data_IF_389306124696
#
_entry.id   IF_389306124696
#
_cell.length_a   1.000
_cell.length_b   1.000
_cell.length_c   1.000
_cell.angle_alpha   90.00
_cell.angle_beta   90.00
_cell.angle_gamma   90.00
#
_symmetry.space_group_name_H-M   'P 1'
#
loop_
_entity.id
_entity.type
_entity.pdbx_description
1 polymer ?
#
# COMPACT_ATOMS: atom_id res chain seq x y z
N UNK A 1 -7.37 -8.65 20.04
CA UNK A 1 -7.60 -10.01 19.70
C UNK A 1 -7.38 -10.46 18.53
N UNK A 2 -7.55 -9.82 17.22
CA UNK A 2 -7.84 -10.61 16.06
C UNK A 2 -6.65 -11.94 15.72
N UNK A 3 -6.06 -11.03 15.70
CA UNK A 3 -4.21 -12.00 15.21
C UNK A 3 -4.39 -13.28 16.37
N UNK A 4 -4.58 -13.14 17.50
CA UNK A 4 -4.59 -14.52 18.29
C UNK A 4 -5.94 -15.42 18.06
N UNK A 5 -6.87 -15.03 17.72
CA UNK A 5 -8.36 -15.71 17.20
C UNK A 5 -7.89 -16.11 15.40
N UNK A 6 -7.54 -15.24 14.98
CA UNK A 6 -7.44 -15.60 13.21
C UNK A 6 -6.29 -17.27 13.04
N UNK A 7 -4.81 -16.89 13.95
CA UNK A 7 -3.71 -17.71 13.92
C UNK A 7 -4.55 -19.10 14.59
N UNK A 8 -5.16 -18.84 16.28
CA UNK A 8 -6.14 -19.73 16.35
C UNK A 8 -6.85 -20.98 15.82
N UNK A 9 -8.03 -20.09 14.41
CA UNK A 9 -8.83 -20.55 13.78
C UNK A 9 -7.85 -21.56 12.49
N UNK A 10 -6.88 -20.65 11.93
CA UNK A 10 -6.19 -20.64 11.23
C UNK A 10 -5.13 -22.81 11.53
N UNK A 11 -5.26 -23.00 12.85
CA UNK A 11 -4.31 -23.68 13.31
C UNK A 11 -5.31 -25.22 13.03
N UNK A 12 -6.60 -24.69 13.44
CA UNK A 12 -7.38 -25.58 13.33
C UNK A 12 -8.01 -26.11 12.20
N UNK A 13 -8.51 -25.31 11.07
CA UNK A 13 -8.31 -25.83 9.72
C UNK A 13 -7.07 -26.11 9.51
N UNK A 14 -6.54 -26.28 9.66
CA UNK A 14 -4.72 -26.97 8.94
C UNK A 14 -5.13 -28.54 9.79
N UNK A 15 -5.13 -28.59 11.39
CA UNK A 15 -5.25 -29.61 11.81
C UNK A 15 -6.20 -30.37 11.24
N UNK A 16 -7.57 -29.95 10.84
CA UNK A 16 -8.80 -30.95 10.09
C UNK A 16 -8.27 -31.23 8.69
N UNK A 17 -7.95 -30.20 8.01
CA UNK A 17 -7.44 -30.74 6.62
C UNK A 17 -6.36 -31.77 6.24
N UNK A 18 -5.54 -32.25 7.10
CA UNK A 18 -4.27 -32.80 7.08
C UNK A 18 -3.04 -31.94 6.30
N UNK A 19 -3.20 -30.65 6.02
CA UNK A 19 -2.50 -30.39 5.10
C UNK A 19 -0.87 -30.16 5.87
N UNK A 20 -0.02 -30.96 5.89
CA UNK A 20 1.23 -31.03 6.50
C UNK A 20 2.40 -30.61 5.81
N UNK A 21 2.51 -30.28 4.36
CA UNK A 21 3.05 -29.41 3.38
C UNK A 21 2.85 -28.15 3.18
N UNK A 22 2.13 -27.51 3.87
CA UNK A 22 1.47 -26.19 3.89
C UNK A 22 2.73 -25.44 3.87
N UNK A 23 3.00 -23.98 3.10
CA UNK A 23 3.57 -22.98 3.58
C UNK A 23 3.57 -22.58 4.64
N UNK A 24 2.68 -22.43 4.97
CA UNK A 24 1.76 -21.70 6.42
C UNK A 24 2.31 -22.47 7.75
N UNK A 25 2.01 -21.58 8.92
CA UNK A 25 1.89 -21.61 10.38
C UNK A 25 0.63 -21.65 11.05
N UNK A 26 -0.77 -21.87 11.35
CA UNK A 26 -1.56 -20.84 11.56
C UNK A 26 -1.67 -19.60 10.68
N UNK A 27 -1.89 -18.67 11.11
CA UNK A 27 -2.15 -17.34 10.29
C UNK A 27 -0.44 -16.85 10.06
N UNK A 28 0.53 -17.49 10.47
CA UNK A 28 2.36 -17.17 9.82
C UNK A 28 2.19 -17.94 8.49
N UNK A 29 3.36 -16.82 7.78
CA UNK A 29 3.56 -17.51 6.24
C UNK A 29 4.76 -17.56 6.65
N UNK A 30 5.31 -18.73 6.36
CA UNK A 30 6.79 -19.29 6.53
C UNK A 30 7.86 -19.13 5.51
N UNK A 31 7.29 -18.81 4.33
CA UNK A 31 7.68 -17.83 3.39
C UNK A 31 7.67 -16.49 2.61
N UNK A 32 7.25 -15.46 3.56
CA UNK A 32 7.10 -14.17 3.53
C UNK A 32 8.07 -13.03 3.19
N UNK A 33 7.87 -12.20 1.97
CA UNK A 33 8.24 -11.37 1.56
C UNK A 33 8.02 -10.41 1.76
N UNK A 34 8.52 -9.38 2.17
CA UNK A 34 8.47 -8.00 2.38
C UNK A 34 8.38 -7.10 0.89
N UNK A 35 9.44 -7.36 -0.17
CA UNK A 35 9.04 -7.03 -0.92
C UNK A 35 8.02 -7.24 -1.92
N UNK A 36 7.85 -8.28 -1.91
CA UNK A 36 6.15 -8.49 -2.57
C UNK A 36 5.41 -8.16 -1.82
N UNK A 37 5.30 -8.34 -0.75
CA UNK A 37 4.29 -7.57 0.19
C UNK A 37 3.93 -5.93 -0.25
N UNK A 38 5.24 -5.21 -0.20
CA UNK A 38 5.30 -3.49 -0.43
C UNK A 38 4.37 -3.39 -1.72
N UNK A 39 5.43 -3.92 -2.99
CA UNK A 39 4.91 -4.10 -4.14
C UNK A 39 3.50 -3.98 -4.37
N UNK A 40 2.69 -4.91 -4.02
CA UNK A 40 1.49 -5.05 -3.88
C UNK A 40 0.74 -4.10 -3.56
N UNK A 41 1.01 -3.59 -1.91
CA UNK A 41 0.26 -2.45 -1.29
C UNK A 41 0.44 -1.16 -1.87
N UNK A 42 1.78 -1.11 -2.72
CA UNK A 42 1.92 0.24 -3.58
C UNK A 42 0.86 0.14 -4.69
N UNK A 43 0.67 -0.66 -5.64
CA UNK A 43 -0.08 -0.89 -6.23
C UNK A 43 -1.54 -1.11 -6.40
N UNK A 44 -2.07 -1.67 -4.82
CA UNK A 44 -3.19 -1.36 -4.70
C UNK A 44 -3.46 -0.07 -3.87
N UNK A 45 -2.96 1.15 -3.32
CA UNK A 45 -2.92 2.34 -2.74
C UNK A 45 -3.11 3.08 -4.15
N UNK A 46 -2.04 2.68 -5.06
CA UNK A 46 -1.43 3.59 -6.06
C UNK A 46 -3.48 4.15 -6.85
N UNK A 47 -3.73 2.90 -6.63
CA UNK A 47 -5.11 2.56 -8.11
C UNK A 47 -6.00 3.66 -7.27
N UNK A 48 -6.47 3.36 -5.71
CA UNK A 48 -7.08 4.33 -4.44
C UNK A 48 -6.73 5.75 -4.83
N UNK A 49 -5.42 6.28 -4.50
CA UNK A 49 -4.74 7.59 -4.63
C UNK A 49 -5.36 8.04 -6.48
N UNK A 50 -5.30 7.23 -7.60
CA UNK A 50 -5.24 7.65 -8.82
C UNK A 50 -6.78 7.69 -9.17
N UNK A 51 -7.97 7.08 -8.77
CA UNK A 51 -9.56 7.27 -8.54
C UNK A 51 -9.27 8.42 -7.60
N UNK A 52 -8.87 9.02 -6.48
CA UNK A 52 -9.04 9.77 -5.56
C UNK A 52 -8.58 11.12 -6.28
N UNK A 53 -7.48 11.54 -6.91
CA UNK A 53 -6.82 12.36 -7.05
C UNK A 53 -6.47 12.27 -8.46
N UNK A 54 -6.81 11.54 -9.29
CA UNK A 54 -6.53 11.37 -11.12
C UNK A 54 -4.72 11.83 -11.17
N UNK A 55 -4.28 11.57 -9.69
CA UNK A 55 -2.56 11.26 -10.08
C UNK A 55 -2.08 11.04 -9.00
N UNK A 56 -0.87 10.32 -9.07
CA UNK A 56 -0.16 9.09 -8.55
C UNK A 56 1.32 9.52 -8.21
N UNK A 57 2.17 9.66 -7.15
CA UNK A 57 3.45 10.18 -6.95
C UNK A 57 4.11 8.79 -7.47
N UNK A 58 5.26 9.06 -8.15
CA UNK A 58 6.31 8.19 -7.80
C UNK A 58 7.18 7.46 -7.16
N UNK A 59 7.00 5.87 -7.04
CA UNK A 59 7.33 5.57 -5.85
C UNK A 59 8.56 4.47 -6.53
N UNK A 60 9.16 4.61 -5.64
CA UNK A 60 10.23 3.55 -5.50
C UNK A 60 10.53 2.66 -4.73
N UNK A 61 10.76 1.16 -5.15
CA UNK A 61 11.24 0.31 -4.24
C UNK A 61 12.39 -0.01 -3.63
N UNK A 62 13.32 0.25 -2.91
CA UNK A 62 14.27 -0.09 -2.54
C UNK A 62 14.86 -1.61 -1.81
N UNK A 63 14.74 -2.77 -2.78
CA UNK A 63 14.86 -3.90 -1.55
C UNK A 63 16.30 -4.40 -0.81
N UNK A 64 16.22 -4.46 0.16
CA UNK A 64 17.58 -4.99 0.84
C UNK A 64 16.95 -6.58 1.56
N UNK A 65 16.34 -7.01 1.03
CA UNK A 65 15.99 -8.53 2.13
C UNK A 65 15.51 -8.88 0.94
N UNK A 66 16.71 -10.25 0.54
CA UNK A 66 16.78 -11.16 -0.69
C UNK A 66 15.62 -12.11 -0.21
N UNK A 67 16.02 -12.59 0.91
CA UNK A 67 15.42 -14.21 1.76
C UNK A 67 14.31 -13.80 2.28
N UNK A 68 13.08 -14.78 1.74
CA UNK A 68 11.44 -14.78 2.79
C UNK A 68 12.35 -15.11 4.31
N UNK A 69 11.05 -14.74 5.28
CA UNK A 69 11.17 -14.11 6.38
C UNK A 69 10.21 -15.05 6.49
N UNK A 70 9.71 -15.92 8.10
CA UNK A 70 8.49 -16.46 8.72
C UNK A 70 7.47 -14.78 9.54
N UNK A 71 6.35 -14.57 9.19
CA UNK A 71 6.17 -13.58 9.48
C UNK A 71 4.31 -13.67 9.39
N UNK A 72 3.44 -12.92 10.10
CA UNK A 72 2.05 -12.58 9.92
C UNK A 72 1.66 -11.80 8.19
N UNK A 73 1.68 -11.50 7.07
CA UNK A 73 1.72 -10.86 6.44
C UNK A 73 0.56 -9.65 6.53
N UNK A 74 -0.95 -9.99 6.36
CA UNK A 74 -2.01 -9.41 7.12
C UNK A 74 -1.45 -7.93 7.87
N UNK A 75 -0.57 -8.08 8.82
CA UNK A 75 -0.08 -7.15 9.77
C UNK A 75 0.90 -5.91 8.97
N UNK A 76 1.63 -6.75 8.23
CA UNK A 76 3.18 -5.85 7.54
C UNK A 76 1.98 -5.31 5.96
N UNK A 77 1.48 -6.43 5.70
CA UNK A 77 0.43 -5.23 4.50
C UNK A 77 -0.78 -4.29 5.50
N UNK A 78 -1.09 -4.30 6.63
CA UNK A 78 -2.19 -3.30 6.75
C UNK A 78 -1.43 -2.00 7.45
N UNK A 79 -0.14 -2.39 8.06
CA UNK A 79 0.78 -0.66 8.02
C UNK A 79 1.44 -0.33 7.04
N UNK A 80 1.52 -1.09 6.03
CA UNK A 80 2.08 -0.46 4.93
C UNK A 80 1.50 0.16 3.56
N UNK A 81 0.35 -0.43 4.00
CA UNK A 81 -1.03 0.44 3.12
C UNK A 81 -1.70 1.60 3.79
N UNK A 82 -1.76 2.10 5.09
CA UNK A 82 -2.32 2.75 5.58
C UNK A 82 -1.14 3.94 5.94
N UNK A 83 0.36 3.91 6.13
CA UNK A 83 1.32 4.37 5.44
C UNK A 83 1.55 5.16 4.14
N UNK A 84 1.50 4.21 3.33
CA UNK A 84 1.53 4.29 1.63
C UNK A 84 0.13 5.79 1.59
N UNK A 85 -1.26 5.54 1.86
CA UNK A 85 -1.86 5.89 2.25
C UNK A 85 -1.92 7.45 1.89
N UNK A 86 -1.28 7.38 3.54
CA UNK A 86 -0.93 9.10 4.08
C UNK A 86 0.37 9.81 3.48
N UNK A 87 1.13 8.79 3.22
CA UNK A 87 2.26 9.50 2.44
C UNK A 87 1.74 9.75 0.80
N UNK A 88 0.85 9.44 0.28
CA UNK A 88 0.42 9.32 -0.97
C UNK A 88 -0.58 10.54 -0.85
N UNK A 89 -1.76 11.05 -0.36
CA UNK A 89 -2.51 11.91 -0.02
C UNK A 89 -1.19 13.42 0.28
N UNK A 90 -0.47 13.00 1.29
CA UNK A 90 0.24 14.19 1.68
C UNK A 90 1.07 15.14 0.79
N UNK A 91 1.60 13.86 -0.17
CA UNK A 91 2.49 14.49 -1.58
C UNK A 91 1.62 14.99 -2.49
N UNK A 92 0.25 14.27 -3.02
CA UNK A 92 -0.74 14.95 -3.59
C UNK A 92 -1.20 16.15 -3.20
N UNK A 93 -1.73 16.27 -2.15
CA UNK A 93 -2.39 17.68 -2.10
C UNK A 93 -1.11 19.04 -1.39
N UNK A 94 -0.08 18.61 -1.15
CA UNK A 94 0.76 19.47 -0.88
C UNK A 94 1.05 20.08 -2.43
N UNK A 95 1.50 19.11 -3.43
CA UNK A 95 1.81 19.82 -4.67
C UNK A 95 0.81 20.00 -5.48
N UNK A 96 -0.86 19.80 -5.18
CA UNK A 96 -1.85 20.53 -5.74
C UNK A 96 -1.91 22.17 -5.29
N UNK A 97 -1.97 22.38 -4.46
CA UNK A 97 -1.34 24.35 -3.54
C UNK A 97 -0.44 24.49 -4.58
N UNK A 98 0.83 24.03 -5.11
CA UNK A 98 1.89 24.66 -5.64
C UNK A 98 1.06 24.51 -7.37
N UNK A 99 0.06 23.60 -8.11
CA UNK A 99 -0.38 23.96 -9.04
C UNK A 99 -1.45 24.79 -9.26
N UNK A 100 -1.81 25.14 -7.30
CA UNK A 100 -3.27 26.42 -7.87
C UNK A 100 -2.54 27.59 -8.25
N UNK A 101 -1.15 27.59 -8.48
CA UNK A 101 -0.77 29.06 -8.49
C UNK A 101 -0.32 29.16 -10.15
N UNK A 102 -0.49 27.79 -10.31
CA UNK A 102 -0.20 27.75 -11.86
C UNK A 102 -1.62 28.27 -12.77
N UNK A 103 -2.87 27.74 -12.36
CA UNK A 103 -4.25 27.96 -12.31
C UNK A 103 -4.43 29.45 -12.45
N UNK A 104 -4.00 30.18 -11.16
CA UNK A 104 -3.84 32.05 -11.05
C UNK A 104 -3.37 32.31 -12.53
N UNK A 105 -2.45 31.80 -12.98
CA UNK A 105 -1.45 32.26 -14.11
C UNK A 105 -2.23 32.09 -15.24
N UNK A 106 -2.71 31.18 -16.05
CA UNK A 106 -3.35 30.66 -16.76
C UNK A 106 -4.59 31.44 -16.67
N UNK A 107 -5.74 31.85 -16.05
CA UNK A 107 -6.67 32.87 -15.75
C UNK A 107 -6.36 33.96 -15.64
N UNK A 108 -5.14 34.81 -15.47
CA UNK A 108 -4.64 36.06 -15.84
C UNK A 108 -4.27 36.35 -16.87
N UNK A 109 -3.87 35.05 -17.78
CA UNK A 109 -3.83 35.39 -19.28
C UNK A 109 -4.86 35.29 -19.92
N UNK A 110 -6.09 34.25 -19.75
CA UNK A 110 -7.38 34.46 -20.12
C UNK A 110 -8.06 35.49 -20.03
N UNK A 111 -8.13 36.13 -18.92
CA UNK A 111 -8.89 37.56 -18.32
C UNK A 111 -7.90 38.67 -19.07
N UNK A 112 -6.90 38.54 -19.46
CA UNK A 112 -6.12 39.57 -20.42
C UNK A 112 -6.19 39.45 -21.91
N UNK A 113 -6.67 38.46 -22.58
CA UNK A 113 -6.31 38.05 -23.63
C UNK A 113 -7.65 38.52 -25.27
N UNK A 114 -8.03 39.34 -24.24
CA UNK A 114 -9.64 39.97 -25.11
C UNK A 114 -9.40 41.72 -24.87
N UNK A 115 -8.42 42.03 -23.86
CA UNK A 115 -8.11 43.27 -24.25
C UNK A 115 -7.15 44.27 -25.22
#
# INVERSE_FOLDING_TARGET
MRLLTEHYLELHKQQKSNQMNSDWRGAISMKFSPAKAAQQCIHDVSSICFETYTVVPHIELENNIHEPIPFFPHIVEYILRELLKNSMRAIVEYNKVSFGNIQNVKKYFDDNRDK
#
